data_IF_812550297889
#
_entry.id   IF_812550297889
#
_cell.length_a   1.000
_cell.length_b   1.000
_cell.length_c   1.000
_cell.angle_alpha   90.00
_cell.angle_beta   90.00
_cell.angle_gamma   90.00
#
_symmetry.space_group_name_H-M   'P 1'
#
loop_
_entity.id
_entity.type
_entity.pdbx_description
1 polymer ?
#
# COMPACT_ATOMS: atom_id res chain seq x y z
N UNK A 1 -13.01 -13.43 6.40
CA UNK A 1 -13.57 -13.97 7.26
C UNK A 1 -14.42 -13.21 8.47
N UNK A 2 -13.30 -12.85 9.26
CA UNK A 2 -13.51 -12.09 10.50
C UNK A 2 -14.44 -11.12 10.38
N UNK A 3 -13.95 -9.78 9.55
CA UNK A 3 -14.06 -8.48 9.18
C UNK A 3 -15.45 -8.41 8.65
N UNK A 4 -15.85 -9.42 7.70
CA UNK A 4 -17.11 -9.75 6.93
C UNK A 4 -18.17 -9.68 7.90
N UNK A 5 -17.90 -11.13 9.26
CA UNK A 5 -18.72 -11.07 10.19
C UNK A 5 -18.96 -10.01 11.20
N UNK A 6 -17.97 -9.32 10.92
CA UNK A 6 -17.98 -7.84 11.86
C UNK A 6 -19.03 -6.96 11.34
N UNK A 7 -18.62 -6.55 9.47
CA UNK A 7 -19.59 -6.17 8.65
C UNK A 7 -21.26 -6.10 8.92
N UNK A 8 -21.06 -7.69 8.87
CA UNK A 8 -22.36 -8.24 9.22
C UNK A 8 -23.43 -7.82 10.53
N UNK A 9 -22.25 -7.97 11.61
CA UNK A 9 -23.09 -7.83 12.78
C UNK A 9 -23.61 -6.13 12.78
N UNK A 10 -22.33 -5.50 12.15
CA UNK A 10 -22.96 -3.66 12.37
C UNK A 10 -24.07 -3.57 11.99
N UNK A 11 -23.93 -4.10 10.54
CA UNK A 11 -25.58 -4.11 10.11
C UNK A 11 -26.94 -4.82 11.02
N UNK A 12 -26.58 -5.42 11.37
CA UNK A 12 -27.51 -6.17 12.67
C UNK A 12 -28.16 -4.82 13.38
N UNK A 13 -27.00 -4.39 14.25
CA UNK A 13 -27.17 -3.56 15.41
C UNK A 13 -27.62 -2.30 14.90
N UNK A 14 -27.27 -1.79 13.58
CA UNK A 14 -27.85 -0.73 12.80
C UNK A 14 -29.71 -0.63 13.12
N UNK A 15 -29.56 -1.78 12.43
CA UNK A 15 -31.21 -2.10 12.46
C UNK A 15 -31.92 -2.36 13.46
N UNK A 16 -31.09 -2.87 14.58
CA UNK A 16 -31.79 -3.26 16.35
C UNK A 16 -31.50 -1.36 16.78
N UNK A 17 -30.49 -0.87 16.08
CA UNK A 17 -30.36 0.45 17.03
C UNK A 17 -31.86 1.55 16.50
N UNK A 18 -32.17 1.51 15.25
CA UNK A 18 -33.53 2.20 14.78
C UNK A 18 -34.71 1.43 15.42
N UNK A 19 -34.61 0.79 16.34
CA UNK A 19 -36.09 -0.23 16.43
C UNK A 19 -36.90 0.29 18.15
N UNK A 20 -35.96 1.50 18.65
CA UNK A 20 -36.44 1.82 19.67
C UNK A 20 -37.87 1.96 19.60
N UNK A 21 -39.19 2.40 20.96
CA UNK A 21 -40.37 2.51 20.64
C UNK A 21 -40.66 2.93 22.19
N UNK A 22 -40.31 4.82 21.99
CA UNK A 22 -40.67 5.35 23.57
C UNK A 22 -40.30 5.50 24.19
N UNK A 23 -40.33 4.70 25.83
CA UNK A 23 -38.95 5.11 26.63
C UNK A 23 -37.73 3.60 26.55
N UNK A 24 -38.28 3.06 25.79
CA UNK A 24 -36.93 1.92 25.88
C UNK A 24 -37.16 0.99 24.32
N UNK A 25 -36.19 0.63 23.88
CA UNK A 25 -35.56 -0.43 22.88
C UNK A 25 -35.65 -1.53 23.63
N UNK A 26 -36.28 -2.29 22.74
CA UNK A 26 -36.36 -4.11 23.27
C UNK A 26 -35.47 -4.91 22.23
N UNK A 27 -34.43 -4.61 21.36
CA UNK A 27 -33.73 -5.16 20.65
C UNK A 27 -32.48 -4.91 21.32
N UNK A 28 -32.21 -4.29 22.43
CA UNK A 28 -31.00 -4.24 23.46
C UNK A 28 -29.73 -5.73 23.22
N UNK A 29 -30.68 -6.89 23.73
CA UNK A 29 -30.12 -8.29 23.89
C UNK A 29 -29.26 -8.42 22.74
N UNK A 30 -30.09 -8.35 21.31
CA UNK A 30 -29.37 -8.40 19.81
C UNK A 30 -28.23 -7.44 19.80
N UNK A 31 -28.19 -6.75 20.18
CA UNK A 31 -26.71 -5.52 20.52
C UNK A 31 -25.94 -5.85 20.96
N UNK A 32 -26.22 -6.30 22.25
CA UNK A 32 -25.05 -6.56 23.47
C UNK A 32 -24.27 -7.93 22.75
N UNK A 33 -25.30 -9.04 21.87
CA UNK A 33 -24.50 -10.27 21.28
C UNK A 33 -23.80 -9.73 20.53
N UNK A 34 -24.35 -9.41 19.34
CA UNK A 34 -23.69 -8.98 17.87
C UNK A 34 -22.12 -8.19 18.36
N UNK A 35 -22.54 -7.48 19.51
CA UNK A 35 -21.09 -6.02 19.62
C UNK A 35 -20.29 -7.23 20.81
N UNK A 36 -20.47 -7.64 21.12
CA UNK A 36 -19.48 -8.72 22.11
C UNK A 36 -18.80 -9.77 21.30
N UNK A 37 -19.96 -10.26 20.73
CA UNK A 37 -19.08 -11.52 19.78
C UNK A 37 -17.99 -10.62 18.45
N UNK A 38 -18.33 -9.11 18.06
CA UNK A 38 -17.40 -8.95 17.42
C UNK A 38 -16.16 -8.50 17.76
N UNK A 39 -16.15 -7.72 19.03
CA UNK A 39 -15.37 -7.63 20.06
C UNK A 39 -14.09 -8.57 20.24
N UNK A 40 -15.06 -10.31 20.33
CA UNK A 40 -14.56 -11.29 20.80
C UNK A 40 -13.83 -11.87 19.47
N UNK A 41 -14.28 -11.73 18.31
CA UNK A 41 -13.44 -12.32 17.06
C UNK A 41 -12.59 -11.08 16.63
N UNK A 42 -12.80 -10.15 16.40
CA UNK A 42 -11.70 -9.01 16.49
C UNK A 42 -10.72 -8.78 17.26
N UNK A 43 -10.72 -8.97 18.84
CA UNK A 43 -9.38 -9.42 19.72
C UNK A 43 -8.69 -10.51 20.04
N UNK A 44 -9.29 -11.69 19.28
CA UNK A 44 -8.73 -12.65 19.23
C UNK A 44 -8.34 -12.71 17.49
N UNK A 45 -8.77 -12.20 16.72
CA UNK A 45 -7.62 -12.32 14.81
C UNK A 45 -7.02 -11.74 14.93
N UNK A 46 -7.09 -10.20 15.67
CA UNK A 46 -5.66 -9.34 15.86
C UNK A 46 -4.47 -9.92 16.14
N UNK A 47 -4.25 -10.49 17.55
CA UNK A 47 -3.30 -11.07 18.32
C UNK A 47 -2.99 -12.62 17.03
N UNK A 48 -3.83 -12.99 16.98
CA UNK A 48 -3.24 -14.30 15.98
C UNK A 48 -2.31 -13.61 14.96
N UNK A 49 -2.95 -12.61 14.07
CA UNK A 49 -2.11 -12.27 13.09
C UNK A 49 -1.00 -11.66 13.03
N UNK A 50 -0.85 -10.47 14.26
CA UNK A 50 0.04 -10.23 15.03
C UNK A 50 1.41 -11.52 14.86
N UNK A 51 0.96 -12.47 15.87
CA UNK A 51 2.17 -13.17 16.21
C UNK A 51 2.02 -14.55 14.98
N UNK A 52 1.31 -14.83 14.36
CA UNK A 52 1.27 -15.96 13.40
C UNK A 52 2.21 -15.48 11.71
N UNK A 53 1.32 -14.11 11.22
CA UNK A 53 1.59 -14.06 10.01
C UNK A 53 2.30 -12.64 10.28
N UNK A 54 2.45 -11.45 11.33
CA UNK A 54 3.00 -9.86 10.44
C UNK A 54 4.47 -10.46 11.80
N UNK A 55 5.13 -11.03 12.57
CA UNK A 55 6.05 -11.17 13.62
C UNK A 55 7.00 -11.99 12.71
N UNK A 56 6.66 -12.69 12.14
CA UNK A 56 7.53 -13.91 11.02
C UNK A 56 7.60 -13.70 9.40
N UNK A 57 7.20 -12.31 9.15
CA UNK A 57 6.45 -11.75 7.84
C UNK A 57 8.67 -11.21 7.58
N UNK A 58 8.57 -11.86 6.10
CA UNK A 58 10.00 -11.58 5.81
C UNK A 58 10.02 -11.13 4.41
N UNK A 59 10.63 -9.98 3.82
CA UNK A 59 10.31 -9.43 2.61
C UNK A 59 11.42 -10.30 1.74
N UNK A 60 11.29 -10.23 0.36
CA UNK A 60 11.77 -10.80 -0.87
C UNK A 60 12.44 -9.69 -1.22
N UNK A 61 13.84 -9.33 -0.57
CA UNK A 61 14.32 -8.58 -1.07
C UNK A 61 14.75 -8.01 -2.79
N UNK A 62 15.01 -9.88 -2.84
CA UNK A 62 15.45 -9.89 -4.46
C UNK A 62 14.82 -9.43 -5.43
N UNK A 63 13.14 -9.81 -5.30
CA UNK A 63 11.59 -9.70 -6.56
C UNK A 63 11.97 -8.11 -5.75
N UNK A 64 12.16 -7.68 -4.58
CA UNK A 64 11.68 -5.92 -4.41
C UNK A 64 12.84 -4.91 -5.13
N UNK A 65 13.77 -5.21 -5.32
CA UNK A 65 15.25 -4.87 -5.58
C UNK A 65 14.74 -4.73 -7.22
N UNK A 66 14.30 -6.01 -8.24
CA UNK A 66 14.16 -6.29 -9.21
C UNK A 66 13.05 -5.35 -9.52
N UNK A 67 11.76 -5.01 -9.06
CA UNK A 67 10.59 -4.16 -9.33
C UNK A 67 11.22 -3.16 -9.03
N UNK A 68 11.84 -2.78 -8.55
CA UNK A 68 12.18 -1.18 -7.97
C UNK A 68 13.03 -0.60 -8.92
N UNK A 69 13.69 -1.77 -9.86
CA UNK A 69 14.99 -0.77 -10.56
C UNK A 69 14.48 -0.89 -12.06
N UNK A 70 12.93 -1.63 -12.62
CA UNK A 70 12.54 -0.97 -13.27
C UNK A 70 11.39 -0.39 -13.34
N UNK A 71 11.20 0.03 -12.41
CA UNK A 71 9.99 0.97 -11.63
C UNK A 71 9.56 2.28 -12.80
N UNK A 72 9.17 2.78 -13.44
CA UNK A 72 9.08 3.86 -14.48
C UNK A 72 8.91 5.62 -13.25
N UNK A 73 8.45 5.47 -12.12
CA UNK A 73 8.12 6.92 -11.05
C UNK A 73 10.07 7.06 -11.03
N UNK A 74 10.88 6.16 -11.10
CA UNK A 74 12.38 6.82 -10.36
C UNK A 74 12.84 7.54 -11.68
N UNK A 75 12.10 7.47 -12.99
CA UNK A 75 12.80 8.85 -13.56
C UNK A 75 11.85 10.12 -13.42
N UNK A 76 11.39 10.44 -13.15
CA UNK A 76 10.62 11.70 -12.24
C UNK A 76 11.82 12.12 -11.94
N UNK A 77 12.68 11.74 -11.09
CA UNK A 77 13.73 12.55 -10.42
C UNK A 77 14.83 13.20 -11.34
N UNK A 78 14.34 13.29 -12.58
CA UNK A 78 15.27 13.10 -14.01
C UNK A 78 14.42 14.63 -14.27
N UNK A 79 13.03 14.84 -14.33
CA UNK A 79 12.50 15.97 -14.77
C UNK A 79 13.10 17.03 -14.39
N UNK A 80 13.72 17.62 -13.58
CA UNK A 80 14.42 18.89 -13.24
C UNK A 80 15.62 18.97 -14.41
N UNK A 81 16.26 18.20 -14.89
CA UNK A 81 17.61 18.02 -15.83
C UNK A 81 17.65 17.65 -17.27
N UNK A 82 16.19 17.10 -17.27
CA UNK A 82 16.47 16.38 -18.86
C UNK A 82 14.69 16.67 -19.10
N UNK A 83 14.37 17.52 -18.09
CA UNK A 83 12.61 17.83 -18.70
C UNK A 83 11.67 16.57 -18.87
N UNK A 84 10.21 16.95 -18.34
CA UNK A 84 9.63 16.08 -18.64
C UNK A 84 9.48 15.20 -19.77
N UNK A 85 9.50 16.05 -20.84
CA UNK A 85 9.47 14.77 -22.01
C UNK A 85 10.30 14.19 -22.39
N UNK A 86 11.54 14.36 -22.25
CA UNK A 86 12.66 13.00 -22.20
C UNK A 86 12.87 12.37 -21.16
N UNK A 87 12.49 12.61 -20.14
CA UNK A 87 12.11 11.41 -19.01
C UNK A 87 10.66 10.80 -18.95
N UNK A 88 9.87 11.23 -19.28
CA UNK A 88 8.59 10.21 -20.02
C UNK A 88 9.04 9.31 -21.40
N UNK A 89 9.94 9.60 -22.39
CA UNK A 89 10.41 8.84 -22.82
C UNK A 89 11.40 7.71 -22.67
N UNK A 90 11.97 8.09 -21.73
CA UNK A 90 12.84 7.03 -21.05
C UNK A 90 12.15 6.18 -20.48
N UNK A 91 11.09 6.40 -19.61
CA UNK A 91 10.22 5.22 -18.65
C UNK A 91 9.48 4.32 -19.91
N UNK A 92 9.01 5.12 -21.04
CA UNK A 92 7.95 4.33 -21.80
C UNK A 92 9.06 3.33 -22.67
N UNK A 93 10.19 3.87 -22.97
CA UNK A 93 11.40 2.55 -23.58
C UNK A 93 11.52 1.80 -22.63
N UNK A 94 12.24 2.18 -21.43
CA UNK A 94 12.57 0.91 -20.16
C UNK A 94 11.59 0.08 -20.00
N UNK A 95 10.00 0.37 -20.30
CA UNK A 95 8.82 0.12 -19.57
C UNK A 95 8.74 -1.43 -20.90
N UNK A 96 8.98 -0.93 -22.08
CA UNK A 96 8.38 -1.82 -22.90
C UNK A 96 9.30 -2.67 -23.41
N UNK A 97 11.05 -2.40 -22.57
CA UNK A 97 11.72 -3.48 -23.26
C UNK A 97 12.08 -3.75 -21.84
N UNK A 98 11.08 -3.91 -20.46
CA UNK A 98 11.55 -4.68 -19.80
C UNK A 98 12.90 -4.34 -18.78
N UNK A 99 13.29 -3.47 -19.00
CA UNK A 99 15.03 -2.65 -18.79
C UNK A 99 14.71 -1.81 -17.46
N UNK A 100 15.86 -1.77 -16.35
CA UNK A 100 16.33 -0.98 -15.45
C UNK A 100 16.31 0.41 -15.98
N UNK A 101 15.99 1.31 -15.58
CA UNK A 101 15.50 2.59 -15.57
C UNK A 101 16.95 3.41 -15.35
N UNK A 102 17.83 2.87 -15.08
CA UNK A 102 19.40 3.68 -14.99
C UNK A 102 20.15 3.36 -16.35
N UNK A 103 19.88 2.05 -17.00
CA UNK A 103 20.71 1.65 -18.24
C UNK A 103 19.73 2.29 -19.03
N UNK A 104 18.89 2.46 -19.22
CA UNK A 104 17.61 3.31 -20.17
C UNK A 104 18.19 4.68 -20.19
N UNK A 105 18.42 5.23 -19.19
CA UNK A 105 18.83 6.70 -18.62
C UNK A 105 20.42 6.81 -19.30
N UNK A 106 20.94 5.94 -19.17
CA UNK A 106 22.69 5.98 -19.13
C UNK A 106 22.71 5.77 -20.89
N UNK A 107 21.94 5.08 -21.19
CA UNK A 107 21.75 5.35 -23.35
C UNK A 107 20.92 7.11 -23.47
N UNK A 108 20.34 7.19 -23.05
CA UNK A 108 19.44 8.51 -23.46
C UNK A 108 19.98 9.70 -23.41
N UNK A 109 20.89 9.54 -22.20
CA UNK A 109 21.47 11.13 -21.21
C UNK A 109 22.65 11.57 -21.45
N UNK A 110 23.27 12.65 -21.04
CA UNK A 110 24.63 12.76 -20.87
C UNK A 110 25.15 12.63 -19.45
N UNK A 111 24.32 11.95 -18.99
CA UNK A 111 24.75 11.63 -17.31
C UNK A 111 25.93 10.58 -17.56
N UNK A 112 26.81 10.81 -16.52
CA UNK A 112 27.52 9.42 -16.33
C UNK A 112 26.46 8.33 -15.12
N UNK A 113 27.07 7.25 -15.35
CA UNK A 113 26.45 5.96 -13.93
C UNK A 113 26.46 6.70 -12.72
N UNK A 114 27.60 7.32 -12.46
CA UNK A 114 27.61 7.81 -11.04
C UNK A 114 26.65 8.70 -10.29
N UNK A 115 26.63 9.36 -11.57
CA UNK A 115 25.72 10.82 -11.44
C UNK A 115 24.02 10.27 -11.16
N UNK A 116 23.46 9.22 -12.01
CA UNK A 116 22.04 8.51 -12.46
C UNK A 116 22.07 7.79 -10.75
N UNK A 117 22.84 7.09 -10.35
CA UNK A 117 23.19 6.10 -9.08
C UNK A 117 22.50 7.09 -7.49
N UNK A 118 23.22 8.21 -7.90
CA UNK A 118 22.80 9.15 -6.59
C UNK A 118 21.45 10.22 -7.25
N UNK A 119 20.87 10.14 -8.17
CA UNK A 119 19.78 10.66 -8.73
C UNK A 119 18.02 9.97 -8.48
N UNK A 120 18.90 8.33 -9.06
CA UNK A 120 17.62 7.55 -9.10
C UNK A 120 17.73 6.95 -8.12
N UNK A 121 17.86 7.44 -6.82
CA UNK A 121 18.32 7.18 -5.45
C UNK A 121 16.42 6.68 -4.92
N UNK A 122 15.98 5.03 -4.83
CA UNK A 122 14.68 5.85 -4.44
C UNK A 122 13.96 5.94 -3.07
N UNK A 123 15.17 6.06 -2.14
CA UNK A 123 15.29 5.89 -1.01
C UNK A 123 14.55 7.61 -0.15
N UNK A 124 15.44 8.46 -1.65
CA UNK A 124 15.29 10.25 -1.60
C UNK A 124 13.88 10.48 -2.00
N UNK A 125 13.67 9.41 -2.77
CA UNK A 125 12.18 9.38 -3.34
C UNK A 125 11.54 9.33 -2.17
N UNK A 126 11.26 8.68 -1.18
CA UNK A 126 10.39 8.37 0.06
C UNK A 126 10.50 9.41 1.15
N UNK A 127 11.69 10.51 0.67
CA UNK A 127 11.50 11.42 1.78
C UNK A 127 10.30 12.97 1.48
N UNK A 128 9.67 12.97 0.77
CA UNK A 128 9.74 13.66 -0.28
C UNK A 128 10.64 15.16 -0.37
N UNK A 129 10.17 15.85 -1.33
CA UNK A 129 10.78 17.24 -1.65
C UNK A 129 11.12 17.23 -3.04
N UNK A 130 10.94 18.69 -3.32
CA UNK A 130 12.46 19.21 -4.02
C UNK A 130 13.12 19.56 -3.16
#
# INVERSE_FOLDING_TARGET
>A
MVAAQVIGNDAAIAVAGQSGNFELNVMLPLVADNLLHSIQLLANVSRLLADKAIASFKVNQGKLSEALARNPILVTALNPIIGYQKAAEIAKQAYREGRPIIDVALENTDLDRARLEVLLDPEKLTAGGL
#
